data_IF_613490534288
#
_entry.id   IF_613490534288
#
_cell.length_a   1.000
_cell.length_b   1.000
_cell.length_c   1.000
_cell.angle_alpha   90.00
_cell.angle_beta   90.00
_cell.angle_gamma   90.00
#
_symmetry.space_group_name_H-M   'P 1'
#
loop_
_entity.id
_entity.type
_entity.pdbx_description
1 polymer ?
#
# COMPACT_ATOMS: atom_id res chain seq x y z
N UNK A 1 -14.65 -16.42 4.55
CA UNK A 1 -13.46 -16.62 4.82
C UNK A 1 -12.54 -15.54 5.59
N UNK A 2 -11.86 -16.32 6.52
CA UNK A 2 -10.70 -15.75 7.20
C UNK A 2 -9.94 -15.46 6.77
N UNK A 3 -9.14 -13.73 7.24
CA UNK A 3 -7.68 -13.56 6.66
C UNK A 3 -6.99 -14.28 7.42
N UNK A 4 -5.88 -15.23 6.71
CA UNK A 4 -4.37 -15.58 7.08
C UNK A 4 -3.68 -14.33 7.00
N UNK A 5 -3.26 -13.79 8.26
CA UNK A 5 -2.13 -12.78 8.04
C UNK A 5 -0.70 -13.11 7.94
N UNK A 6 -0.42 -14.44 8.02
CA UNK A 6 0.65 -15.12 7.44
C UNK A 6 0.80 -16.03 5.80
N UNK A 7 -0.08 -15.51 5.18
CA UNK A 7 -0.18 -16.28 3.57
C UNK A 7 0.75 -15.48 2.80
N UNK A 8 2.06 -16.12 1.89
CA UNK A 8 2.65 -15.84 1.26
C UNK A 8 1.91 -15.77 0.23
N UNK A 9 1.48 -14.62 -0.59
CA UNK A 9 0.98 -14.66 -1.87
C UNK A 9 1.86 -14.79 -3.10
N UNK A 10 2.67 -15.14 -3.05
CA UNK A 10 3.48 -16.25 -4.27
C UNK A 10 3.30 -17.37 -4.01
N UNK A 11 2.48 -17.88 -2.99
CA UNK A 11 2.14 -19.37 -3.46
C UNK A 11 1.29 -19.60 -4.12
N UNK A 12 0.26 -18.63 -4.31
CA UNK A 12 -0.76 -18.80 -5.30
C UNK A 12 -0.35 -18.00 -6.46
N UNK A 13 0.35 -17.45 -6.65
CA UNK A 13 0.56 -16.11 -8.01
C UNK A 13 1.10 -17.04 -9.32
N UNK A 14 1.37 -18.41 -8.72
CA UNK A 14 1.45 -19.59 -10.36
C UNK A 14 2.91 -18.69 -10.41
N UNK A 15 3.75 -18.53 -10.23
CA UNK A 15 5.03 -17.62 -10.95
C UNK A 15 5.37 -16.12 -11.40
N UNK A 16 3.90 -15.83 -11.51
CA UNK A 16 3.90 -14.70 -11.53
C UNK A 16 3.88 -13.55 -10.38
N UNK A 17 3.49 -12.32 -11.03
CA UNK A 17 3.04 -11.13 -10.00
C UNK A 17 1.52 -11.42 -9.12
N UNK A 18 2.07 -11.47 -7.61
CA UNK A 18 0.34 -11.72 -7.07
C UNK A 18 0.00 -10.34 -6.92
N UNK A 19 0.02 -8.89 -7.46
CA UNK A 19 -1.20 -7.97 -7.60
C UNK A 19 -1.88 -8.24 -8.82
N UNK A 20 -1.57 -9.15 -9.48
CA UNK A 20 -2.54 -9.91 -10.55
C UNK A 20 -2.67 -11.23 -10.90
N UNK A 21 -2.05 -12.27 -10.53
CA UNK A 21 -2.39 -13.57 -10.40
C UNK A 21 -3.00 -14.17 -9.02
N UNK A 22 -2.33 -13.37 -7.75
CA UNK A 22 -3.33 -14.32 -6.42
C UNK A 22 -4.74 -14.10 -5.98
N UNK A 23 -5.17 -14.86 -6.56
CA UNK A 23 -6.60 -14.94 -6.10
C UNK A 23 -6.87 -15.01 -4.67
N UNK A 24 -5.60 -15.21 -3.79
CA UNK A 24 -6.16 -15.11 -2.37
C UNK A 24 -6.23 -13.52 -1.89
N UNK A 25 -4.89 -12.85 -2.22
CA UNK A 25 -4.83 -11.48 -2.43
C UNK A 25 -6.01 -10.68 -3.10
N UNK A 26 -6.84 -10.83 -4.10
CA UNK A 26 -7.93 -10.36 -4.31
C UNK A 26 -8.93 -10.37 -3.65
N UNK A 27 -9.12 -11.64 -2.79
CA UNK A 27 -10.11 -12.10 -2.14
C UNK A 27 -10.35 -11.13 -0.82
N UNK A 28 -8.72 -10.92 -0.28
CA UNK A 28 -8.66 -10.31 0.79
C UNK A 28 -8.79 -8.99 0.74
N UNK A 29 -8.08 -8.17 -0.47
CA UNK A 29 -8.79 -6.80 -0.87
C UNK A 29 -10.41 -6.79 -0.68
N UNK A 30 -11.24 -7.52 -1.26
CA UNK A 30 -12.84 -7.00 -1.07
C UNK A 30 -13.10 -7.53 0.20
N UNK A 31 -12.85 -8.15 1.26
CA UNK A 31 -13.15 -8.81 2.80
C UNK A 31 -12.44 -7.23 2.85
N UNK A 32 -11.10 -6.61 2.70
CA UNK A 32 -10.57 -5.30 3.69
C UNK A 32 -11.19 -3.89 3.69
N UNK A 33 -11.52 -3.87 2.38
CA UNK A 33 -11.76 -2.85 1.80
C UNK A 33 -13.12 -2.56 1.19
N UNK A 34 -14.48 -3.40 1.02
CA UNK A 34 -15.80 -3.72 0.81
C UNK A 34 -16.17 -3.15 2.48
N UNK A 35 -16.40 -1.82 2.80
CA UNK A 35 -16.44 -1.24 3.93
C UNK A 35 -17.23 0.02 4.29
N UNK A 36 -17.53 0.58 4.67
CA UNK A 36 -18.01 2.33 5.02
C UNK A 36 -16.88 3.11 5.03
N UNK A 37 -17.32 4.05 4.21
CA UNK A 37 -16.46 5.60 3.85
C UNK A 37 -16.91 6.42 4.81
N UNK A 38 -15.62 7.45 5.39
CA UNK A 38 -16.37 8.20 6.91
C UNK A 38 -17.36 9.26 6.25
N UNK A 39 -18.03 8.94 4.94
CA UNK A 39 -19.44 9.51 4.86
C UNK A 39 -20.66 8.55 4.84
N UNK A 40 -20.34 7.42 5.50
CA UNK A 40 -21.33 6.48 5.78
C UNK A 40 -21.79 5.89 4.69
N UNK A 41 -21.44 6.05 3.60
CA UNK A 41 -21.59 5.00 2.61
C UNK A 41 -20.83 4.08 2.12
N UNK A 42 -21.13 2.98 1.36
CA UNK A 42 -20.55 1.50 1.30
C UNK A 42 -19.93 1.16 0.43
N UNK A 43 -18.48 1.17 0.66
CA UNK A 43 -17.66 1.20 -0.75
C UNK A 43 -17.29 -0.26 -1.22
N UNK A 44 -17.93 -0.68 -1.95
CA UNK A 44 -18.10 -2.34 -2.36
C UNK A 44 -17.21 -2.36 -3.49
N UNK A 45 -16.16 -3.32 -3.17
CA UNK A 45 -15.59 -3.98 -3.98
C UNK A 45 -15.59 -5.18 -5.18
N UNK A 46 -15.60 -5.35 -6.42
CA UNK A 46 -16.32 -6.39 -6.82
C UNK A 46 -15.29 -7.21 -7.93
N UNK A 47 -15.37 -7.96 -8.83
CA UNK A 47 -14.51 -8.36 -9.83
C UNK A 47 -14.64 -7.91 -11.03
N UNK A 48 -14.02 -7.12 -11.94
CA UNK A 48 -13.88 -6.72 -13.28
C UNK A 48 -13.14 -7.33 -14.48
N UNK A 49 -13.34 -7.62 -15.56
CA UNK A 49 -12.43 -8.12 -16.71
C UNK A 49 -11.71 -9.27 -16.02
N UNK A 50 -12.55 -10.75 -15.99
CA UNK A 50 -11.64 -12.06 -15.92
C UNK A 50 -10.73 -11.38 -14.63
N UNK A 51 -10.60 -10.95 -13.73
CA UNK A 51 -9.72 -11.14 -12.51
C UNK A 51 -8.78 -10.40 -12.51
N UNK A 52 -8.40 -9.00 -13.19
CA UNK A 52 -7.29 -8.34 -13.21
C UNK A 52 -7.41 -7.17 -13.05
N UNK A 53 -8.81 -6.66 -12.63
CA UNK A 53 -9.27 -5.44 -11.97
C UNK A 53 -9.88 -5.90 -10.47
N UNK A 54 -9.92 -4.80 -9.69
CA UNK A 54 -11.06 -4.97 -8.31
C UNK A 54 -11.58 -3.73 -9.18
N UNK A 55 -12.79 -3.46 -8.79
CA UNK A 55 -13.92 -2.16 -9.14
C UNK A 55 -14.75 -1.93 -8.52
N UNK A 56 -14.92 -0.86 -8.18
CA UNK A 56 -16.24 -0.18 -7.68
C UNK A 56 -16.94 0.90 -8.52
N UNK A 57 -18.46 0.67 -8.24
CA UNK A 57 -19.41 1.75 -9.14
C UNK A 57 -20.94 1.78 -7.81
N UNK A 58 -20.60 2.93 -8.14
CA UNK A 58 -21.98 3.47 -7.20
C UNK A 58 -22.57 4.77 -7.63
N UNK A 59 -22.98 5.89 -7.22
CA UNK A 59 -23.00 7.40 -6.90
C UNK A 59 -21.88 7.72 -6.48
N UNK A 60 -20.85 7.05 -5.92
CA UNK A 60 -19.71 7.77 -5.38
C UNK A 60 -18.76 8.00 -6.62
N UNK A 61 -19.36 6.84 -7.82
CA UNK A 61 -18.03 7.10 -8.85
C UNK A 61 -17.70 5.97 -9.36
N UNK A 62 -17.26 5.66 -10.40
CA UNK A 62 -16.53 4.12 -10.80
C UNK A 62 -15.10 4.47 -10.91
N UNK A 63 -14.57 3.01 -10.29
CA UNK A 63 -13.17 3.09 -9.64
C UNK A 63 -12.56 1.41 -10.50
N UNK A 64 -11.72 1.63 -10.83
CA UNK A 64 -10.79 0.38 -11.26
C UNK A 64 -9.52 0.49 -10.76
N UNK A 65 -9.64 -0.15 -9.42
CA UNK A 65 -8.45 -0.60 -8.78
C UNK A 65 -7.20 -1.49 -8.80
N UNK A 66 -6.22 -1.51 -8.67
CA UNK A 66 -5.10 -2.31 -8.65
C UNK A 66 -4.39 -2.75 -7.25
N UNK A 67 -4.17 -3.73 -6.91
CA UNK A 67 -3.26 -4.51 -5.97
C UNK A 67 -2.04 -3.36 -6.31
N UNK A 68 -1.40 -2.89 -5.00
CA UNK A 68 0.41 -2.95 -5.20
C UNK A 68 1.16 -3.17 -3.64
N UNK A 69 2.22 -3.66 -4.07
CA UNK A 69 3.02 -3.77 -2.87
C UNK A 69 3.63 -2.52 -2.69
N UNK A 70 3.48 -2.09 -1.15
CA UNK A 70 3.64 -0.81 -0.26
C UNK A 70 4.80 -0.95 0.30
N UNK A 71 5.71 -1.77 0.20
CA UNK A 71 6.87 -2.00 0.02
C UNK A 71 8.01 -3.08 -0.71
N UNK A 72 9.11 -2.35 -0.96
CA UNK A 72 10.48 -3.04 -2.05
C UNK A 72 11.34 -3.56 -0.74
N UNK A 73 11.29 -5.01 -1.44
CA UNK A 73 12.78 -5.58 -0.80
C UNK A 73 14.26 -4.86 -1.77
N UNK A 74 13.80 -4.46 -2.70
CA UNK A 74 15.20 -4.29 -3.74
C UNK A 74 15.94 -5.46 -4.08
N UNK A 75 15.34 -6.64 -3.99
CA UNK A 75 15.48 -8.17 -4.40
C UNK A 75 16.20 -8.07 -5.57
N UNK A 76 15.47 -7.79 -6.72
CA UNK A 76 15.71 -7.42 -8.26
C UNK A 76 15.92 -6.13 -8.41
N UNK A 77 16.35 -5.21 -7.66
CA UNK A 77 16.50 -3.79 -8.17
C UNK A 77 17.67 -3.17 -8.58
N UNK A 78 17.90 -3.27 -10.16
CA UNK A 78 19.90 -3.27 -10.32
C UNK A 78 20.40 -1.88 -9.79
N UNK A 79 20.11 -0.99 -9.46
CA UNK A 79 20.62 0.13 -8.51
C UNK A 79 21.52 -0.20 -6.52
N UNK A 80 20.50 -1.69 -6.80
CA UNK A 80 20.97 -2.16 -5.36
C UNK A 80 21.68 -3.30 -5.46
N UNK A 81 21.99 -3.95 -6.99
CA UNK A 81 22.22 -5.23 -6.76
C UNK A 81 23.91 -5.72 -5.81
N UNK A 82 24.37 -4.78 -6.03
CA UNK A 82 25.83 -4.61 -5.31
C UNK A 82 25.48 -4.24 -3.78
N UNK A 83 24.61 -4.14 -3.07
CA UNK A 83 23.98 -4.16 -1.99
C UNK A 83 23.67 -5.50 -1.66
N UNK A 84 22.77 -5.82 -2.31
CA UNK A 84 21.61 -6.90 -1.84
C UNK A 84 22.54 -8.54 -2.26
N UNK A 85 23.55 -8.59 -3.33
CA UNK A 85 23.86 -9.36 -3.37
C UNK A 85 25.16 -10.19 -2.28
N UNK A 86 25.35 -9.30 -1.18
CA UNK A 86 25.87 -8.86 0.25
C UNK A 86 25.50 -9.65 1.27
N UNK A 87 23.93 -9.45 1.55
CA UNK A 87 23.42 -9.38 2.43
C UNK A 87 22.28 -10.49 2.07
N UNK A 88 22.01 -11.19 1.07
CA UNK A 88 20.70 -12.39 0.52
C UNK A 88 20.01 -12.81 1.65
N UNK A 89 20.01 -13.42 3.17
CA UNK A 89 19.39 -13.77 4.14
C UNK A 89 18.18 -12.79 4.33
N UNK A 90 19.09 -11.07 4.26
CA UNK A 90 18.29 -10.00 4.82
C UNK A 90 17.02 -10.04 3.76
N UNK A 91 17.61 -9.58 2.73
CA UNK A 91 16.52 -9.63 1.45
C UNK A 91 15.56 -10.12 1.31
N UNK A 92 15.86 -11.77 1.40
CA UNK A 92 14.46 -12.88 1.63
C UNK A 92 13.72 -12.28 2.77
N UNK A 93 14.49 -12.38 4.21
CA UNK A 93 13.47 -11.93 5.02
C UNK A 93 12.63 -10.94 5.13
N UNK A 94 12.95 -9.92 3.88
CA UNK A 94 12.23 -8.81 3.90
C UNK A 94 10.83 -8.83 2.71
N UNK A 95 11.51 -9.90 1.86
CA UNK A 95 10.53 -10.41 0.93
C UNK A 95 9.83 -11.02 0.99
N UNK A 96 9.82 -12.05 1.99
CA UNK A 96 8.79 -13.25 2.86
C UNK A 96 7.91 -12.38 3.80
N UNK A 97 8.38 -11.15 4.38
CA UNK A 97 7.11 -10.47 5.26
C UNK A 97 6.75 -9.85 4.34
N UNK A 98 7.11 -9.06 3.45
CA UNK A 98 6.86 -8.06 2.12
C UNK A 98 5.70 -8.91 1.48
N UNK A 99 5.38 -10.25 1.12
CA UNK A 99 4.74 -11.34 0.58
C UNK A 99 3.26 -11.41 1.60
N UNK A 100 2.89 -10.90 2.69
CA UNK A 100 2.18 -10.82 3.52
C UNK A 100 0.91 -9.85 3.54
N UNK A 101 -0.01 -9.66 3.71
CA UNK A 101 -1.49 -8.57 3.29
C UNK A 101 -1.03 -7.59 3.96
N UNK A 102 -0.29 -7.42 5.00
CA UNK A 102 0.16 -6.08 5.79
C UNK A 102 1.07 -5.18 4.66
N UNK A 103 1.38 -6.22 3.74
CA UNK A 103 2.16 -4.96 2.63
C UNK A 103 1.64 -4.91 1.62
N UNK A 104 0.53 -4.91 1.31
CA UNK A 104 -0.51 -4.59 0.21
C UNK A 104 -1.84 -3.38 0.43
N UNK A 105 -1.34 -2.88 -0.49
CA UNK A 105 -2.65 -2.16 -0.30
C UNK A 105 -3.36 -2.01 -2.23
N UNK A 106 -4.19 -0.98 -2.18
CA UNK A 106 -5.18 -1.09 -3.52
C UNK A 106 -4.84 0.72 -3.88
N UNK A 107 -4.94 0.91 -4.96
CA UNK A 107 -4.68 2.43 -5.65
C UNK A 107 -5.44 2.14 -7.15
N UNK A 108 -6.08 3.65 -7.92
CA UNK A 108 -6.28 3.52 -8.94
C UNK A 108 -5.70 3.27 -9.70
N UNK A 109 -6.13 2.10 -10.47
CA UNK A 109 -4.99 1.63 -11.89
C UNK A 109 -5.30 2.00 -13.21
N UNK A 110 -6.40 2.68 -13.33
CA UNK A 110 -6.66 3.28 -14.89
C UNK A 110 -6.07 4.69 -14.99
N UNK A 111 -5.23 4.66 -16.55
CA UNK A 111 -4.68 5.67 -16.95
C UNK A 111 -5.08 6.68 -17.05
N UNK A 112 -4.88 7.92 -16.58
CA UNK A 112 -6.15 9.28 -16.21
C UNK A 112 -4.70 10.24 -17.71
N UNK A 113 -5.40 10.44 -18.98
CA UNK A 113 -4.99 11.33 -19.82
C UNK A 113 -3.35 10.55 -19.92
N UNK A 114 -3.33 9.55 -20.41
CA UNK A 114 -2.37 8.56 -20.52
C UNK A 114 -0.94 8.11 -20.07
N UNK A 115 -1.58 9.30 -18.66
CA UNK A 115 0.01 9.17 -17.99
C UNK A 115 -0.30 8.06 -16.82
N UNK A 116 1.18 8.34 -16.53
CA UNK A 116 1.06 6.76 -15.38
C UNK A 116 0.50 6.80 -14.29
N UNK A 117 0.07 5.90 -13.72
CA UNK A 117 -1.06 5.69 -12.31
C UNK A 117 -0.27 5.92 -11.17
N UNK A 118 -0.25 5.84 -10.13
CA UNK A 118 0.26 6.10 -8.91
C UNK A 118 0.88 5.05 -8.13
N UNK A 119 0.82 4.18 -8.76
CA UNK A 119 1.70 2.82 -8.56
C UNK A 119 3.02 3.08 -9.44
N UNK A 120 2.73 2.86 -11.09
CA UNK A 120 3.96 3.80 -12.10
C UNK A 120 4.66 4.68 -11.43
N UNK A 121 3.99 5.91 -11.09
CA UNK A 121 4.61 7.10 -10.60
C UNK A 121 5.30 7.18 -9.63
N UNK A 122 4.89 6.42 -8.46
CA UNK A 122 6.02 5.86 -7.75
C UNK A 122 7.15 5.21 -7.48
N UNK A 123 7.30 4.39 -8.67
CA UNK A 123 7.97 3.56 -8.95
C UNK A 123 9.12 4.14 -10.13
N UNK A 124 8.47 5.38 -10.59
CA UNK A 124 9.30 6.00 -12.08
C UNK A 124 10.27 7.59 -10.92
N UNK A 125 9.70 7.93 -10.13
CA UNK A 125 9.66 9.04 -9.31
C UNK A 125 11.11 8.68 -8.70
N UNK A 126 12.43 9.35 -8.78
CA UNK A 126 13.80 9.29 -8.50
C UNK A 126 13.71 9.78 -7.00
N UNK A 127 12.11 10.35 -6.51
CA UNK A 127 12.69 10.85 -4.93
C UNK A 127 11.50 10.27 -4.28
N UNK A 128 10.94 9.57 -4.98
CA UNK A 128 10.44 8.39 -3.99
C UNK A 128 10.54 7.03 -4.19
N UNK A 129 11.31 6.46 -5.14
CA UNK A 129 11.96 5.51 -5.41
C UNK A 129 11.29 3.74 -4.96
N UNK A 130 9.87 4.33 -5.01
CA UNK A 130 9.14 3.08 -4.40
C UNK A 130 8.70 3.29 -2.90
N UNK A 131 9.50 3.82 -2.26
CA UNK A 131 9.39 3.84 -0.75
C UNK A 131 7.88 4.44 -0.16
N UNK A 132 7.22 3.90 0.19
CA UNK A 132 5.75 3.68 0.85
C UNK A 132 5.60 5.30 1.70
N UNK A 133 6.93 5.19 2.70
CA UNK A 133 6.40 6.14 3.90
C UNK A 133 6.65 7.83 2.83
N UNK A 134 7.48 7.69 2.15
CA UNK A 134 7.71 9.26 1.40
C UNK A 134 5.78 9.16 0.44
N UNK A 135 5.57 8.10 -0.40
CA UNK A 135 4.21 8.32 -0.95
C UNK A 135 3.53 8.38 -0.05
N UNK A 136 3.27 8.16 1.05
CA UNK A 136 2.19 8.28 2.50
C UNK A 136 2.05 9.88 2.32
N UNK A 137 4.13 10.21 3.02
CA UNK A 137 3.72 12.18 3.09
C UNK A 137 3.48 12.57 1.86
N UNK A 138 3.43 12.31 0.84
CA UNK A 138 3.01 12.84 -0.58
C UNK A 138 1.56 12.96 -0.23
N UNK A 139 0.58 12.36 0.02
CA UNK A 139 -0.48 11.69 0.35
C UNK A 139 -0.88 12.72 0.73
N UNK A 140 -0.11 12.98 2.15
CA UNK A 140 -0.83 13.77 3.61
C UNK A 140 -0.74 15.26 3.07
N UNK A 141 0.57 15.43 2.28
CA UNK A 141 0.58 17.09 1.65
C UNK A 141 -0.23 17.53 0.99
N UNK A 142 -1.08 16.13 -0.35
CA UNK A 142 -2.34 16.26 -1.16
C UNK A 142 -3.69 16.92 -0.64
N UNK A 143 -3.68 16.12 0.66
CA UNK A 143 -5.11 16.47 1.61
C UNK A 143 -4.83 17.87 2.16
N UNK A 144 -3.61 18.13 2.56
CA UNK A 144 -3.25 19.41 2.56
C UNK A 144 -2.91 20.86 1.63
N UNK A 145 -3.50 20.37 0.68
CA UNK A 145 -2.73 20.97 -0.38
C UNK A 145 -1.60 21.57 -0.86
N UNK A 146 -0.65 21.05 -0.67
CA UNK A 146 0.98 21.19 -0.73
C UNK A 146 1.54 20.66 -1.61
N UNK A 147 2.33 21.05 -2.55
CA UNK A 147 3.02 20.72 -3.05
C UNK A 147 3.96 19.48 -2.61
N UNK A 148 4.30 18.40 -3.81
CA UNK A 148 5.19 17.22 -3.35
C UNK A 148 5.45 16.53 -4.82
N UNK A 149 6.42 15.66 -5.00
CA UNK A 149 6.63 15.03 -6.00
C UNK A 149 5.87 13.67 -6.71
N UNK A 150 4.71 13.70 -5.88
CA UNK A 150 3.84 12.98 -6.66
C UNK A 150 2.36 13.89 -6.66
N UNK A 151 1.84 15.35 -6.39
CA UNK A 151 0.77 16.20 -6.22
C UNK A 151 0.49 16.02 -7.67
N UNK A 152 0.89 16.65 -8.79
CA UNK A 152 0.31 16.21 -9.90
C UNK A 152 -0.42 14.76 -10.55
N UNK A 153 0.02 13.62 -9.87
CA UNK A 153 -0.17 12.59 -10.37
C UNK A 153 -1.59 12.38 -9.33
N UNK A 154 -1.46 12.55 -8.38
CA UNK A 154 -2.78 12.54 -7.19
C UNK A 154 -4.07 13.45 -7.53
N UNK A 155 -3.41 14.76 -8.13
CA UNK A 155 -4.53 15.17 -8.66
C UNK A 155 -5.63 14.66 -9.82
N UNK A 156 -5.05 13.51 -10.48
CA UNK A 156 -5.75 13.01 -11.35
C UNK A 156 -6.92 11.86 -11.03
N UNK A 157 -6.28 11.70 -9.52
CA UNK A 157 -7.26 10.93 -8.90
C UNK A 157 -8.01 11.02 -8.08
N UNK A 158 -7.66 12.66 -7.79
CA UNK A 158 -9.01 13.55 -6.42
C UNK A 158 -9.61 12.74 -6.45
N UNK A 159 -10.91 12.44 -6.99
CA UNK A 159 -12.03 11.74 -6.68
C UNK A 159 -11.79 10.62 -5.86
N UNK A 160 -10.74 9.85 -5.98
CA UNK A 160 -10.21 9.17 -5.30
C UNK A 160 -9.80 9.20 -3.76
N UNK A 161 -9.33 10.03 -3.76
CA UNK A 161 -9.02 10.91 -2.49
C UNK A 161 -10.28 11.66 -1.83
N UNK A 162 -10.97 12.13 -2.41
CA UNK A 162 -12.16 12.48 -1.54
C UNK A 162 -12.94 11.60 -0.90
N UNK A 163 -12.82 10.56 -1.56
CA UNK A 163 -13.81 9.27 -1.07
C UNK A 163 -13.36 9.44 0.95
N UNK A 164 -12.10 9.47 1.22
CA UNK A 164 -11.63 9.50 2.95
C UNK A 164 -12.40 10.79 3.53
N UNK A 165 -12.14 11.83 2.60
CA UNK A 165 -12.33 12.96 3.51
C UNK A 165 -11.29 13.93 3.99
N UNK A 166 -10.28 13.20 4.18
CA UNK A 166 -9.23 13.73 4.68
C UNK A 166 -8.17 12.68 5.11
N UNK A 167 -6.90 13.19 5.34
CA UNK A 167 -5.97 12.41 5.40
C UNK A 167 -6.13 10.91 6.63
N UNK A 168 -6.50 11.69 7.52
CA UNK A 168 -7.08 10.68 8.77
C UNK A 168 -7.98 9.71 8.02
N UNK A 169 -9.12 9.75 7.80
CA UNK A 169 -10.09 8.67 7.18
C UNK A 169 -9.36 7.84 5.81
N UNK A 170 -8.22 8.33 5.42
CA UNK A 170 -7.67 7.97 4.20
C UNK A 170 -6.44 6.51 5.51
N UNK A 171 -5.98 7.05 6.21
CA UNK A 171 -5.52 6.40 7.11
C UNK A 171 -5.95 5.05 7.98
N UNK A 172 -7.08 5.68 8.08
CA UNK A 172 -7.88 4.50 9.12
C UNK A 172 -8.85 3.78 8.16
N UNK A 173 -9.07 4.13 6.93
CA UNK A 173 -9.71 3.15 6.08
C UNK A 173 -8.80 2.16 5.89
N UNK A 174 -7.77 2.18 4.94
CA UNK A 174 -5.98 1.70 4.59
C UNK A 174 -5.54 0.84 6.15
N UNK A 175 -5.98 1.14 7.07
CA UNK A 175 -5.30 0.63 8.04
C UNK A 175 -3.99 0.48 8.27
N UNK A 176 -3.06 2.14 7.99
CA UNK A 176 -1.97 2.58 8.09
C UNK A 176 -2.02 3.41 9.37
N UNK A 177 -2.45 3.35 10.16
CA UNK A 177 -2.05 3.93 11.72
C UNK A 177 -0.41 3.83 12.48
N UNK A 178 -0.24 2.46 11.62
CA UNK A 178 0.97 2.33 12.52
C UNK A 178 2.20 2.95 12.01
N UNK A 179 2.08 3.31 10.53
CA UNK A 179 3.00 4.40 10.01
C UNK A 179 2.51 5.64 10.12
N UNK A 180 2.22 6.04 11.34
CA UNK A 180 1.79 7.80 11.39
C UNK A 180 1.87 7.69 13.14
N UNK A 181 2.44 8.97 13.57
CA UNK A 181 2.26 9.28 15.39
C UNK A 181 0.99 10.10 15.16
N UNK A 182 1.09 10.13 16.65
CA UNK A 182 -0.81 10.50 17.55
C UNK A 182 -1.37 12.31 16.96
N UNK A 183 -0.10 12.83 16.07
CA UNK A 183 -0.25 14.65 15.12
C UNK A 183 -0.35 14.31 13.61
N UNK A 184 -0.36 12.47 12.96
CA UNK A 184 -0.53 12.43 11.77
C UNK A 184 0.42 12.63 11.29
N UNK A 185 1.97 12.53 11.97
CA UNK A 185 3.06 12.72 10.91
C UNK A 185 3.78 11.84 10.43
N UNK A 186 4.23 11.66 9.61
CA UNK A 186 4.77 10.03 9.05
C UNK A 186 5.96 9.44 9.71
N UNK A 187 5.97 8.00 10.04
CA UNK A 187 7.19 7.13 10.63
C UNK A 187 8.00 7.12 9.61
N UNK A 188 8.71 7.51 9.25
CA UNK A 188 10.11 7.58 8.07
C UNK A 188 10.83 6.22 8.77
N UNK A 189 10.63 5.02 7.23
CA UNK A 189 11.72 4.16 7.59
C UNK A 189 13.56 4.79 7.50
N UNK A 190 13.81 5.76 6.91
CA UNK A 190 15.03 6.75 6.88
C UNK A 190 15.13 8.06 7.61
N UNK A 191 15.91 9.20 7.18
CA UNK A 191 15.68 10.61 8.10
C UNK A 191 15.12 11.00 6.96
N UNK A 192 14.10 11.80 7.00
CA UNK A 192 13.67 12.45 5.66
C UNK A 192 13.97 13.71 5.34
N UNK A 193 14.36 14.01 4.43
CA UNK A 193 15.00 15.35 3.86
C UNK A 193 13.91 16.49 3.46
N UNK A 194 12.83 16.13 3.17
CA UNK A 194 12.01 16.85 2.35
C UNK A 194 11.98 17.32 1.05
N UNK A 195 12.12 15.59 0.56
CA UNK A 195 12.43 15.24 -0.99
C UNK A 195 13.64 16.16 -1.85
N UNK A 196 14.55 16.22 -0.80
CA UNK A 196 15.68 16.96 -1.45
C UNK A 196 16.84 16.17 -2.41
N UNK A 197 16.81 15.24 -2.08
CA UNK A 197 17.54 14.05 -2.60
C UNK A 197 16.87 12.94 -2.99
N UNK A 198 17.74 11.97 -3.56
CA UNK A 198 17.23 10.79 -4.16
C UNK A 198 17.32 9.48 -2.52
N UNK A 199 16.28 9.04 -2.03
CA UNK A 199 16.13 8.11 -1.01
C UNK A 199 16.97 7.15 -1.27
N UNK A 200 18.13 6.73 -1.99
CA UNK A 200 19.24 5.75 -1.67
C UNK A 200 19.87 5.64 -0.65
N UNK A 201 20.20 3.51 -0.42
CA UNK A 201 21.10 3.44 0.93
C UNK A 201 22.55 3.79 0.63
N UNK A 202 22.68 4.65 1.37
CA UNK A 202 24.31 4.55 1.27
C UNK A 202 25.12 3.44 1.48
N UNK A 203 24.77 2.27 2.48
CA UNK A 203 25.75 1.30 2.76
C UNK A 203 24.78 0.52 3.32
N UNK A 204 25.25 -0.84 3.99
CA UNK A 204 24.21 -1.97 4.50
C UNK A 204 23.35 -1.88 5.79
N UNK A 205 24.62 -0.99 6.45
CA UNK A 205 23.39 -0.19 7.29
C UNK A 205 22.31 0.49 7.59
N UNK A 206 22.77 1.17 6.73
CA UNK A 206 21.34 2.02 6.37
C UNK A 206 19.65 1.28 5.71
N UNK A 207 20.61 0.31 4.81
CA UNK A 207 19.46 -0.62 4.31
C UNK A 207 18.96 -1.48 5.38
N UNK A 208 19.48 -1.97 6.52
CA UNK A 208 19.12 -2.80 7.76
C UNK A 208 18.47 -1.68 8.39
N UNK A 209 18.67 -0.60 8.50
CA UNK A 209 17.63 0.24 9.16
C UNK A 209 16.00 0.70 8.13
N UNK A 210 16.54 0.91 6.86
CA UNK A 210 15.26 0.74 6.69
C UNK A 210 14.27 -0.62 6.70
N UNK A 211 15.02 -1.88 5.88
CA UNK A 211 14.35 -3.15 6.42
C UNK A 211 13.87 -3.31 7.81
N UNK A 212 14.39 -2.95 8.87
CA UNK A 212 13.99 -2.59 10.04
C UNK A 212 12.42 -1.87 10.49
N UNK A 213 12.85 -1.48 9.73
CA UNK A 213 11.45 -0.19 10.06
C UNK A 213 9.95 -0.58 8.79
N UNK A 214 10.43 -1.10 7.71
CA UNK A 214 9.42 -1.70 6.67
C UNK A 214 8.97 -2.86 7.34
N UNK A 215 9.48 -3.81 8.27
CA UNK A 215 9.37 -5.07 8.99
C UNK A 215 8.34 -4.84 9.83
N UNK A 216 8.80 -4.31 10.82
CA UNK A 216 8.03 -3.57 12.14
C UNK A 216 6.52 -2.73 11.67
N UNK A 217 6.44 -2.44 10.49
CA UNK A 217 5.38 -1.48 10.23
C UNK A 217 3.95 -3.12 9.97
N UNK A 218 4.94 -3.76 8.64
CA UNK A 218 4.53 -5.20 7.94
C UNK A 218 3.28 -5.35 9.20
N UNK A 219 4.75 -5.96 10.16
CA UNK A 219 3.91 -7.11 11.17
C UNK A 219 3.16 -5.95 12.02
N UNK A 220 3.43 -4.58 11.93
CA UNK A 220 2.10 -4.15 13.29
C UNK A 220 0.91 -3.97 12.43
N UNK A 221 1.13 -3.84 11.54
CA UNK A 221 -0.13 -3.34 10.28
C UNK A 221 -1.24 -4.92 9.97
N UNK A 222 -0.03 -5.98 9.94
CA UNK A 222 -0.65 -7.48 9.99
C UNK A 222 -1.73 -8.00 11.02
N UNK A 223 -1.15 -7.60 12.31
CA UNK A 223 -1.95 -7.48 13.46
C UNK A 223 -2.97 -6.31 13.14
N UNK A 224 -3.39 -5.97 13.08
CA UNK A 224 -4.11 -4.63 12.94
C UNK A 224 -5.33 -5.20 12.03
N UNK A 225 -4.90 -5.49 10.88
CA UNK A 225 -5.58 -6.18 9.91
C UNK A 225 -6.63 -7.49 10.60
N UNK A 226 -5.76 -8.66 11.25
CA UNK A 226 -6.61 -9.51 11.89
C UNK A 226 -7.36 -9.02 12.62
N UNK A 227 -6.88 -7.80 13.76
CA UNK A 227 -7.94 -7.43 14.82
C UNK A 227 -9.27 -7.00 14.30
N UNK A 228 -9.04 -6.48 13.20
CA UNK A 228 -10.17 -5.73 12.18
C UNK A 228 -11.04 -7.00 11.51
N UNK A 229 -10.22 -7.44 11.38
CA UNK A 229 -11.41 -8.87 10.76
C UNK A 229 -12.15 -9.98 11.50
N UNK A 230 -11.63 -10.11 12.66
CA UNK A 230 -11.96 -10.69 13.80
C UNK A 230 -13.41 -9.75 14.61
N UNK A 231 -13.33 -8.39 14.36
CA UNK A 231 -13.99 -7.75 15.07
C UNK A 231 -15.58 -7.72 13.81
N UNK A 232 -15.09 -7.79 12.84
CA UNK A 232 -16.24 -7.65 11.59
C UNK A 232 -16.61 -8.96 11.61
N UNK A 233 -16.30 -10.26 11.68
CA UNK A 233 -16.69 -11.91 12.02
C UNK A 233 -17.82 -11.27 13.16
N UNK A 234 -17.51 -11.22 14.20
CA UNK A 234 -18.12 -10.95 14.94
C UNK A 234 -19.17 -10.10 15.40
N UNK A 235 -19.67 -9.08 14.54
CA UNK A 235 -20.47 -8.38 14.41
C UNK A 235 -21.65 -9.20 13.22
N UNK A 236 -21.31 -9.25 12.20
CA UNK A 236 -22.11 -10.11 11.57
C UNK A 236 -22.42 -11.42 11.89
N UNK A 237 -22.14 -12.18 12.92
CA UNK A 237 -22.54 -12.89 13.67
C UNK A 237 -23.76 -12.52 14.68
N UNK A 238 -23.24 -11.88 15.51
CA UNK A 238 -24.23 -10.90 16.57
C UNK A 238 -25.83 -10.71 15.45
N UNK A 239 -25.34 -10.29 14.57
CA UNK A 239 -26.47 -9.62 13.68
C UNK A 239 -27.57 -10.53 12.99
N UNK A 240 -27.11 -11.54 13.41
CA UNK A 240 -27.93 -12.92 12.53
C UNK A 240 -28.76 -13.62 13.50
#
# INVERSE_FOLDING_TARGET
MKIDITFNFYSDANGGDPDRTSSTLRSYHKILWSKKLPNGEFFELTDKKAGVYLYHKSGLGEYYLGSDAITHSYRNHKRKTWLTQQIKDEVQELFDTGSTIGAYTIFPNNRVDKQHTINQARGVNSLIDDRFDLTLECIRLFYAGQQSPLYDTFKRYKNFFELFDNFKGYIDFFLLNDLVDENENIKFYLPFDNFKTRPTFADIEEYLTYKKGVMDFIKARNKRIDNYANKQATEQNASR
#
